data_IF_377830393781
#
_entry.id   IF_377830393781
#
_cell.length_a   1.000
_cell.length_b   1.000
_cell.length_c   1.000
_cell.angle_alpha   90.00
_cell.angle_beta   90.00
_cell.angle_gamma   90.00
#
_symmetry.space_group_name_H-M   'P 1'
#
loop_
_entity.id
_entity.type
_entity.pdbx_description
1 polymer ?
#
# COMPACT_ATOMS: atom_id res chain seq x y z
N UNK A 1 17.61 15.44 -21.52
CA UNK A 1 17.15 14.09 -22.42
C UNK A 1 16.25 14.27 -22.25
N UNK A 2 15.39 13.96 -23.26
CA UNK A 2 13.57 13.89 -22.56
C UNK A 2 13.40 12.85 -23.12
N UNK A 3 12.47 12.19 -21.80
CA UNK A 3 11.72 11.07 -22.12
C UNK A 3 10.38 11.21 -22.78
N UNK A 4 9.98 9.78 -23.37
CA UNK A 4 8.51 10.29 -23.73
C UNK A 4 7.33 9.69 -22.60
N UNK A 5 8.17 9.12 -21.10
CA UNK A 5 7.05 9.01 -20.34
C UNK A 5 7.84 9.11 -19.07
N UNK A 6 7.36 9.33 -17.53
CA UNK A 6 8.21 9.21 -16.51
C UNK A 6 7.14 7.96 -15.40
N UNK A 7 7.23 7.15 -15.32
CA UNK A 7 6.49 6.37 -14.25
C UNK A 7 6.94 7.17 -13.08
N UNK A 8 5.97 7.04 -11.79
CA UNK A 8 6.33 7.59 -10.56
C UNK A 8 5.76 6.70 -9.92
N UNK A 9 6.53 5.63 -9.07
CA UNK A 9 6.97 4.23 -8.58
C UNK A 9 6.93 3.35 -9.43
N UNK A 10 8.14 2.22 -9.33
CA UNK A 10 8.77 1.05 -9.14
C UNK A 10 7.61 -0.35 -8.65
N UNK A 11 6.48 0.02 -8.34
CA UNK A 11 5.52 -1.01 -7.96
C UNK A 11 5.46 -2.23 -9.33
N UNK A 12 5.05 -3.01 -9.44
CA UNK A 12 3.99 -4.03 -10.19
C UNK A 12 2.92 -3.09 -11.08
N UNK A 13 2.62 -2.03 -10.59
CA UNK A 13 1.50 -1.29 -12.35
C UNK A 13 2.40 -0.23 -12.66
N UNK A 14 3.43 0.35 -12.03
CA UNK A 14 4.25 1.42 -12.73
C UNK A 14 5.52 0.56 -13.61
N UNK A 15 5.70 -0.62 -13.24
CA UNK A 15 6.72 -1.57 -14.27
C UNK A 15 5.95 -1.92 -15.33
N UNK A 16 4.92 -2.47 -14.93
CA UNK A 16 3.88 -2.70 -16.14
C UNK A 16 3.63 -1.65 -17.07
N UNK A 17 3.46 -0.25 -16.87
CA UNK A 17 3.25 0.70 -17.55
C UNK A 17 4.50 1.59 -18.29
N UNK A 18 5.91 0.85 -17.52
CA UNK A 18 6.90 0.99 -18.23
C UNK A 18 7.58 0.13 -19.47
N UNK A 19 6.95 -1.11 -18.98
CA UNK A 19 6.98 -1.88 -19.82
C UNK A 19 6.28 -2.16 -21.85
N UNK A 20 5.08 -1.91 -21.55
CA UNK A 20 4.33 -1.09 -21.90
C UNK A 20 4.45 -0.44 -23.06
N UNK A 21 5.08 0.39 -22.51
CA UNK A 21 6.22 2.35 -23.14
C UNK A 21 7.14 1.67 -23.94
N UNK A 22 8.03 0.83 -23.55
CA UNK A 22 9.02 0.11 -24.24
C UNK A 22 8.43 -0.77 -25.10
N UNK A 23 7.24 -1.52 -25.23
CA UNK A 23 6.79 -2.82 -26.01
C UNK A 23 6.43 -1.55 -27.78
N UNK A 24 6.06 -0.33 -26.69
CA UNK A 24 5.68 0.55 -27.89
C UNK A 24 6.52 1.40 -28.84
N UNK A 25 7.53 1.52 -28.47
CA UNK A 25 9.05 1.65 -28.75
C UNK A 25 9.12 3.22 -28.13
N UNK A 26 8.44 3.41 -27.03
CA UNK A 26 8.87 4.72 -26.08
C UNK A 26 10.03 4.16 -25.16
N UNK A 27 10.47 5.59 -24.67
CA UNK A 27 11.60 5.69 -23.76
C UNK A 27 11.47 5.82 -22.57
N UNK A 28 10.65 4.97 -21.47
CA UNK A 28 10.23 5.57 -20.48
C UNK A 28 11.36 5.59 -19.17
N UNK A 29 10.96 6.49 -18.13
CA UNK A 29 11.83 6.05 -16.73
C UNK A 29 10.73 5.98 -15.68
N UNK A 30 11.38 5.64 -14.82
CA UNK A 30 10.66 4.92 -13.74
C UNK A 30 11.54 5.45 -12.50
N UNK A 31 10.55 6.42 -11.54
CA UNK A 31 11.68 6.82 -10.49
C UNK A 31 10.42 6.53 -9.40
N UNK A 32 11.43 5.82 -8.25
CA UNK A 32 10.77 5.43 -6.88
C UNK A 32 11.57 6.05 -6.11
N UNK A 33 11.11 6.55 -4.63
CA UNK A 33 11.17 7.08 -3.67
C UNK A 33 12.15 6.13 -2.65
N UNK A 34 12.35 4.55 -2.76
CA UNK A 34 12.56 3.62 -2.08
C UNK A 34 13.25 2.44 -3.12
N UNK A 35 13.15 1.29 -2.49
CA UNK A 35 13.69 0.44 -3.39
C UNK A 35 12.73 -0.64 -4.82
N UNK A 36 13.33 -0.64 -4.99
CA UNK A 36 12.18 -1.99 -6.44
C UNK A 36 10.78 -2.21 -6.34
N UNK A 37 9.51 -2.46 -5.96
CA UNK A 37 8.62 -2.72 -5.29
C UNK A 37 8.53 -2.34 -3.66
N UNK A 38 9.07 -1.48 -3.54
CA UNK A 38 8.85 -0.60 -2.23
C UNK A 38 8.20 -1.16 -1.24
N UNK A 39 6.77 -1.18 -1.77
CA UNK A 39 5.43 -1.63 -0.38
C UNK A 39 5.59 -3.20 -0.73
N UNK A 40 6.01 -3.82 -1.50
CA UNK A 40 5.84 -5.64 -1.61
C UNK A 40 6.89 -5.92 -0.42
N UNK A 41 8.57 -5.26 -0.33
CA UNK A 41 9.39 -4.91 0.45
C UNK A 41 8.94 -4.78 1.74
N UNK A 42 7.84 -3.99 2.04
CA UNK A 42 7.56 -3.55 3.16
C UNK A 42 6.12 -5.20 4.09
N UNK A 43 5.55 -5.46 3.06
CA UNK A 43 4.77 -6.70 3.51
C UNK A 43 5.41 -7.66 4.62
N UNK A 44 4.35 -8.41 5.31
CA UNK A 44 4.78 -9.11 6.15
C UNK A 44 5.90 -10.12 5.63
N UNK A 45 7.09 -10.62 6.44
CA UNK A 45 8.06 -11.57 5.86
C UNK A 45 7.49 -12.78 5.37
N UNK A 46 6.65 -13.53 5.86
CA UNK A 46 6.49 -14.57 5.40
C UNK A 46 5.05 -14.42 4.68
N UNK A 47 4.64 -13.12 3.96
CA UNK A 47 3.15 -13.26 4.01
C UNK A 47 3.45 -14.43 1.97
N UNK A 48 2.30 -15.05 2.20
CA UNK A 48 1.76 -15.55 1.04
C UNK A 48 0.70 -14.46 0.06
N UNK A 49 1.04 -14.46 -1.05
CA UNK A 49 -0.30 -13.35 -1.76
C UNK A 49 -1.67 -14.21 -1.87
N UNK A 50 -2.64 -13.33 -1.84
CA UNK A 50 -4.23 -14.47 -2.22
C UNK A 50 -4.43 -14.91 -3.49
N UNK A 51 -3.81 -13.63 -4.55
CA UNK A 51 -3.92 -14.27 -6.19
C UNK A 51 -2.98 -15.44 -6.50
N UNK A 52 -2.92 -16.16 -7.73
CA UNK A 52 -2.29 -16.70 -8.37
C UNK A 52 -1.34 -16.02 -9.27
N UNK A 53 -0.19 -17.14 -9.17
CA UNK A 53 0.94 -16.10 -9.95
C UNK A 53 1.09 -15.27 -11.40
N UNK A 54 0.09 -16.21 -11.97
CA UNK A 54 -0.31 -15.70 -13.79
C UNK A 54 -0.88 -14.35 -14.07
N UNK A 55 -1.80 -14.11 -12.35
CA UNK A 55 -2.26 -12.84 -12.14
C UNK A 55 -1.84 -11.91 -11.66
N UNK A 56 -0.26 -12.19 -11.08
CA UNK A 56 0.74 -11.17 -11.19
C UNK A 56 2.01 -10.81 -12.26
N UNK A 57 1.64 -11.57 -13.03
CA UNK A 57 2.31 -11.58 -14.18
C UNK A 57 2.22 -9.84 -14.84
N UNK A 58 3.48 -9.40 -15.20
CA UNK A 58 3.70 -8.56 -15.91
C UNK A 58 4.65 -8.26 -17.54
N UNK A 59 4.36 -7.53 -18.25
CA UNK A 59 4.95 -7.68 -19.92
C UNK A 59 5.34 -8.93 -20.29
N UNK A 60 3.78 -9.21 -19.99
CA UNK A 60 4.08 -10.90 -21.04
C UNK A 60 5.03 -12.05 -20.33
N UNK A 61 5.86 -11.48 -19.38
CA UNK A 61 6.70 -12.79 -19.09
C UNK A 61 6.12 -13.86 -18.05
N UNK A 62 6.40 -14.77 -17.77
CA UNK A 62 5.31 -15.80 -17.09
C UNK A 62 6.23 -15.56 -15.73
N UNK A 63 5.75 -15.74 -14.62
CA UNK A 63 6.06 -16.12 -13.09
C UNK A 63 5.92 -17.76 -12.51
N UNK A 64 7.41 -18.28 -12.98
CA UNK A 64 7.56 -19.37 -12.81
C UNK A 64 7.46 -19.84 -11.51
N UNK A 65 6.82 -20.34 -10.38
CA UNK A 65 6.72 -20.87 -9.36
C UNK A 65 6.76 -22.39 -8.86
N UNK A 66 6.85 -22.57 -7.70
CA UNK A 66 6.45 -24.08 -7.63
C UNK A 66 5.33 -24.54 -6.45
N UNK A 67 4.97 -23.35 -6.33
CA UNK A 67 3.07 -23.04 -5.73
C UNK A 67 2.30 -22.35 -6.87
N UNK A 68 1.12 -22.23 -6.35
CA UNK A 68 0.20 -21.67 -6.88
C UNK A 68 0.38 -20.15 -6.73
N UNK A 69 0.35 -19.81 -5.21
CA UNK A 69 0.15 -18.67 -4.76
C UNK A 69 1.57 -18.19 -4.29
N UNK A 70 2.35 -17.13 -4.88
CA UNK A 70 3.50 -16.60 -4.69
C UNK A 70 3.77 -16.19 -3.54
N UNK A 71 5.14 -15.95 -2.48
CA UNK A 71 5.50 -15.77 -1.57
C UNK A 71 5.44 -14.19 -1.98
N UNK A 72 5.97 -13.30 -0.79
CA UNK A 72 6.59 -11.95 -1.22
C UNK A 72 7.87 -12.07 -1.85
N UNK A 73 9.00 -12.88 -1.47
CA UNK A 73 10.08 -13.21 -1.99
C UNK A 73 10.41 -13.68 -3.23
N UNK A 74 9.15 -14.86 -3.68
CA UNK A 74 9.26 -14.98 -5.39
C UNK A 74 8.52 -13.43 -5.45
N UNK A 75 7.76 -12.90 -5.19
CA UNK A 75 7.34 -11.54 -6.13
C UNK A 75 8.42 -10.41 -6.26
N UNK A 76 9.34 -10.17 -5.53
CA UNK A 76 10.25 -9.99 -5.06
C UNK A 76 11.22 -10.08 -6.51
N UNK A 77 11.51 -11.24 -6.66
CA UNK A 77 12.19 -11.75 -7.78
C UNK A 77 12.25 -11.65 -8.96
N UNK A 78 10.84 -11.86 -9.10
CA UNK A 78 10.10 -11.87 -10.18
C UNK A 78 9.75 -10.45 -10.93
N UNK A 79 9.89 -9.86 -10.01
CA UNK A 79 9.70 -8.20 -10.72
C UNK A 79 11.02 -7.78 -11.35
N UNK A 80 12.34 -8.25 -10.27
CA UNK A 80 13.31 -7.71 -10.25
C UNK A 80 13.96 -8.13 -12.07
N UNK A 81 13.46 -9.41 -12.19
CA UNK A 81 13.83 -10.28 -13.13
C UNK A 81 13.29 -9.74 -14.62
N UNK A 82 11.86 -9.47 -14.18
CA UNK A 82 11.22 -8.67 -15.40
C UNK A 82 11.62 -7.33 -15.57
N UNK A 83 12.08 -6.41 -14.58
CA UNK A 83 12.75 -5.29 -14.88
C UNK A 83 13.80 -5.63 -15.70
N UNK A 84 15.07 -5.97 -15.15
CA UNK A 84 16.07 -6.29 -16.15
C UNK A 84 15.98 -7.15 -17.62
N UNK A 85 14.82 -7.77 -17.52
CA UNK A 85 14.67 -8.50 -19.09
C UNK A 85 14.09 -7.20 -20.10
N UNK A 86 13.83 -6.32 -19.33
CA UNK A 86 13.16 -5.06 -20.13
C UNK A 86 14.40 -4.32 -20.06
N UNK A 87 15.32 -3.92 -19.60
CA UNK A 87 16.48 -3.29 -19.16
C UNK A 87 15.53 -1.60 -18.73
N UNK A 88 15.34 -1.59 -18.06
CA UNK A 88 14.17 -0.71 -17.53
C UNK A 88 15.13 0.74 -17.10
N UNK A 89 15.21 2.36 -17.97
CA UNK A 89 15.60 2.78 -17.01
C UNK A 89 15.15 2.91 -15.62
N UNK A 90 15.55 3.40 -14.79
CA UNK A 90 15.45 3.64 -13.16
C UNK A 90 16.53 4.46 -12.02
N UNK A 91 15.30 5.02 -11.37
CA UNK A 91 15.89 5.93 -10.52
C UNK A 91 15.31 5.77 -8.87
N UNK A 92 15.70 4.86 -8.35
CA UNK A 92 15.56 4.22 -7.47
C UNK A 92 16.09 5.11 -5.74
N UNK A 93 15.40 5.58 -4.87
CA UNK A 93 15.95 5.89 -3.92
C UNK A 93 15.94 7.36 -4.00
N UNK A 94 14.72 7.72 -5.24
CA UNK A 94 15.36 8.90 -5.56
C UNK A 94 13.02 9.54 -5.09
N UNK A 95 12.87 10.87 -4.88
CA UNK A 95 11.42 11.09 -4.22
C UNK A 95 10.76 12.51 -5.36
N UNK A 96 9.97 11.82 -6.03
CA UNK A 96 9.23 13.14 -7.10
C UNK A 96 8.94 13.52 -6.32
N UNK A 97 9.28 15.55 -6.05
CA UNK A 97 8.96 16.48 -5.43
C UNK A 97 7.49 17.21 -6.00
N UNK A 98 7.43 17.07 -7.24
CA UNK A 98 6.39 17.86 -7.92
C UNK A 98 6.67 17.95 -9.18
N UNK A 99 5.90 18.17 -9.74
CA UNK A 99 5.81 18.17 -11.98
C UNK A 99 4.66 19.70 -12.03
N UNK A 100 5.76 20.09 -13.09
CA UNK A 100 5.54 21.69 -13.70
C UNK A 100 5.18 21.30 -15.00
N UNK A 101 4.11 21.39 -15.76
CA UNK A 101 4.05 21.50 -17.21
C UNK A 101 4.72 22.56 -17.70
N UNK A 102 5.42 22.37 -18.56
CA UNK A 102 5.84 23.97 -19.69
C UNK A 102 6.05 23.52 -20.95
N UNK A 103 5.34 24.29 -21.66
CA UNK A 103 5.95 24.47 -23.53
C UNK A 103 5.53 22.77 -23.77
N UNK A 104 4.25 21.89 -23.30
CA UNK A 104 3.82 20.69 -23.76
C UNK A 104 4.30 19.43 -22.99
N UNK A 105 5.25 19.71 -22.19
CA UNK A 105 6.33 18.86 -21.40
C UNK A 105 6.29 18.96 -19.94
N UNK A 106 6.40 18.04 -19.04
CA UNK A 106 6.31 17.81 -17.80
C UNK A 106 8.44 18.21 -17.28
N UNK A 107 8.56 19.02 -16.62
CA UNK A 107 9.39 19.10 -15.76
C UNK A 107 9.34 18.39 -14.39
N UNK A 108 9.77 17.05 -14.09
CA UNK A 108 9.94 16.39 -13.10
C UNK A 108 11.22 16.97 -11.74
N UNK A 109 10.45 17.32 -11.16
CA UNK A 109 11.62 17.99 -9.80
C UNK A 109 11.58 16.55 -9.11
N UNK A 110 12.91 15.77 -8.75
CA UNK A 110 12.98 14.78 -7.45
C UNK A 110 14.31 15.24 -6.78
N UNK A 111 14.09 14.53 -5.76
CA UNK A 111 15.16 14.54 -4.67
C UNK A 111 15.74 13.30 -4.13
N UNK A 112 17.10 13.19 -4.45
CA UNK A 112 18.18 11.36 -3.96
C UNK A 112 17.63 11.31 -2.50
N UNK A 113 18.12 10.13 -1.75
CA UNK A 113 18.24 10.26 -0.47
C UNK A 113 19.59 10.87 0.09
N UNK A 114 20.32 11.24 -1.08
CA UNK A 114 21.70 11.70 0.01
C UNK A 114 21.28 13.49 -0.22
N UNK A 115 19.98 13.99 -0.44
CA UNK A 115 19.92 15.37 -0.64
C UNK A 115 19.64 15.87 -2.36
N UNK A 116 20.48 15.10 -2.48
CA UNK A 116 20.79 15.81 -4.23
C UNK A 116 19.33 16.12 -4.90
N UNK A 117 19.07 17.45 -5.56
CA UNK A 117 18.33 17.51 -6.47
C UNK A 117 18.28 17.16 -7.76
N UNK A 118 17.32 16.72 -8.36
CA UNK A 118 17.09 16.59 -9.67
C UNK A 118 16.31 16.86 -10.75
N UNK A 119 16.52 17.16 -12.20
CA UNK A 119 14.94 17.60 -12.68
C UNK A 119 14.94 16.47 -14.09
N UNK A 120 13.83 16.16 -14.32
CA UNK A 120 14.06 14.42 -15.42
C UNK A 120 12.68 15.68 -16.29
N UNK A 121 12.85 15.29 -17.75
CA UNK A 121 11.71 15.91 -18.57
C UNK A 121 11.12 14.45 -19.44
N UNK A 122 9.81 15.00 -19.35
CA UNK A 122 8.79 13.84 -20.24
C UNK A 122 7.66 14.82 -20.85
N UNK A 123 7.60 13.82 -21.73
CA UNK A 123 6.43 14.64 -22.78
C UNK A 123 4.77 14.09 -21.56
N UNK A 124 4.97 12.98 -21.02
CA UNK A 124 3.49 12.30 -19.99
C UNK A 124 4.43 11.76 -18.89
N UNK A 125 3.13 11.62 -18.01
CA UNK A 125 3.83 11.39 -16.78
C UNK A 125 2.29 10.24 -16.31
N UNK A 126 3.17 9.28 -15.59
CA UNK A 126 1.92 8.29 -14.69
C UNK A 126 2.84 7.98 -13.35
N UNK A 127 1.24 8.63 -12.53
CA UNK A 127 1.56 8.39 -11.11
C UNK A 127 1.22 6.92 -10.73
N UNK A 128 1.82 6.18 -10.41
CA UNK A 128 1.52 4.48 -10.08
C UNK A 128 2.29 4.58 -8.79
N UNK A 129 2.09 5.41 -7.74
CA UNK A 129 3.04 5.92 -6.54
C UNK A 129 2.61 4.79 -5.13
N UNK A 130 1.50 4.22 -5.82
CA UNK A 130 0.30 2.87 -4.39
C UNK A 130 0.12 4.03 -3.25
N UNK A 131 -0.49 2.96 -2.15
CA UNK A 131 -0.70 3.49 -1.06
C UNK A 131 -0.29 3.15 0.26
N UNK A 132 1.01 2.00 0.40
CA UNK A 132 1.05 1.64 1.42
C UNK A 132 1.83 1.95 2.63
N UNK A 133 2.66 3.45 2.24
CA UNK A 133 3.62 4.16 2.46
C UNK A 133 2.97 5.62 3.27
N UNK A 134 1.35 5.28 3.37
CA UNK A 134 0.72 6.03 4.23
C UNK A 134 -0.36 5.68 4.91
N UNK A 135 0.19 5.31 6.12
CA UNK A 135 -0.73 4.56 7.12
C UNK A 135 -1.76 5.66 7.41
N UNK A 136 -3.26 5.09 7.77
CA UNK A 136 -4.26 5.98 8.29
C UNK A 136 -3.66 6.15 9.61
N UNK A 137 -3.56 7.42 10.35
CA UNK A 137 -3.44 7.77 12.03
C UNK A 137 -4.65 7.37 12.30
N UNK A 138 -4.57 6.75 13.53
CA UNK A 138 -5.33 6.48 14.88
C UNK A 138 -5.43 8.63 15.31
N UNK A 139 -4.50 9.53 14.94
CA UNK A 139 -4.82 10.54 15.77
C UNK A 139 -4.95 10.25 17.33
N UNK A 140 -4.43 9.79 17.78
CA UNK A 140 -4.18 9.96 19.69
C UNK A 140 -3.23 10.03 20.15
N UNK A 141 -3.00 10.73 21.22
CA UNK A 141 -1.39 10.83 22.10
C UNK A 141 -0.84 9.33 21.92
N UNK A 142 0.33 9.44 21.99
CA UNK A 142 1.50 8.28 21.97
C UNK A 142 0.95 7.30 20.77
N UNK A 143 0.83 7.59 19.82
CA UNK A 143 0.85 7.00 18.41
C UNK A 143 2.22 7.22 17.98
N UNK A 144 2.99 7.81 18.28
CA UNK A 144 4.51 8.07 17.83
C UNK A 144 5.68 6.96 18.91
N UNK A 145 5.05 6.70 19.91
CA UNK A 145 6.16 5.78 20.56
C UNK A 145 6.83 4.67 19.63
N UNK A 146 7.50 4.36 20.56
CA UNK A 146 8.69 3.60 19.79
C UNK A 146 8.14 2.16 19.69
N UNK A 147 7.63 1.87 20.70
CA UNK A 147 6.44 0.58 20.92
C UNK A 147 4.97 0.52 19.73
N UNK A 148 5.05 1.32 19.07
CA UNK A 148 3.57 1.80 18.24
C UNK A 148 4.28 1.06 17.01
N UNK A 149 3.56 0.44 16.20
CA UNK A 149 3.73 0.63 14.65
C UNK A 149 2.56 0.22 13.56
N UNK A 150 2.59 0.93 12.45
CA UNK A 150 1.07 0.68 11.58
C UNK A 150 1.44 -0.06 10.19
N UNK A 151 2.91 -0.99 10.62
CA UNK A 151 3.46 -2.24 9.88
C UNK A 151 3.41 -3.31 10.40
N UNK A 152 3.05 -4.23 10.48
CA UNK A 152 3.53 -5.89 10.58
C UNK A 152 4.33 -6.52 10.07
N UNK A 153 5.68 -6.79 10.13
CA UNK A 153 6.45 -7.14 9.56
C UNK A 153 6.71 -8.83 9.74
N UNK A 154 7.07 -9.48 11.27
CA UNK A 154 6.82 -10.60 11.65
C UNK A 154 6.46 -10.96 12.82
N UNK A 155 6.31 -11.75 13.60
CA UNK A 155 5.45 -12.30 14.99
C UNK A 155 6.78 -12.77 15.87
N UNK A 156 7.85 -13.25 15.51
CA UNK A 156 8.61 -13.68 16.24
C UNK A 156 9.31 -13.39 17.43
N UNK A 157 9.29 -11.98 17.21
CA UNK A 157 10.01 -11.40 18.35
C UNK A 157 8.43 -10.69 19.52
N UNK A 158 7.55 -11.22 19.86
CA UNK A 158 6.81 -10.75 20.08
C UNK A 158 5.59 -12.36 21.25
N UNK A 159 7.10 -13.34 21.19
CA UNK A 159 6.65 -14.46 21.86
C UNK A 159 6.41 -13.91 22.83
N UNK A 160 5.51 -14.36 23.98
CA UNK A 160 4.98 -14.30 25.44
C UNK A 160 4.51 -12.69 25.81
N UNK A 161 4.58 -11.82 24.48
CA UNK A 161 4.66 -10.23 24.96
C UNK A 161 2.78 -10.11 24.95
N UNK A 162 2.51 -8.94 25.64
CA UNK A 162 0.86 -8.81 25.75
C UNK A 162 1.12 -7.55 24.34
N UNK A 163 -0.15 -7.75 22.97
CA UNK A 163 0.28 -7.28 21.64
C UNK A 163 -1.31 -6.59 21.46
N UNK A 164 -1.42 -5.50 20.97
CA UNK A 164 -2.49 -4.95 21.08
C UNK A 164 -2.34 -4.09 19.45
N UNK A 165 -3.45 -5.45 18.57
CA UNK A 165 -3.83 -5.12 17.40
C UNK A 165 -4.95 -3.84 17.15
N UNK A 166 -4.91 -3.08 16.51
CA UNK A 166 -5.84 -2.32 16.35
C UNK A 166 -6.60 -2.24 14.90
N UNK A 167 -7.23 -2.42 14.84
CA UNK A 167 -8.20 -2.47 13.16
C UNK A 167 -8.75 -3.76 13.29
N UNK A 168 -9.51 -3.77 12.07
CA UNK A 168 -10.67 -5.47 11.74
C UNK A 168 -10.77 -5.79 10.08
N UNK A 169 -9.44 -4.99 9.59
CA UNK A 169 -9.61 -5.47 8.32
C UNK A 169 -8.25 -6.90 7.95
N UNK A 170 -8.33 -7.12 6.54
CA UNK A 170 -6.86 -8.14 6.55
C UNK A 170 -5.87 -8.34 6.93
N UNK A 171 -5.18 -6.65 7.38
CA UNK A 171 -3.74 -6.97 7.91
C UNK A 171 -3.95 -7.14 9.21
N UNK A 172 -5.02 -6.44 9.93
CA UNK A 172 -5.22 -6.80 11.58
C UNK A 172 -6.02 -8.15 12.10
N UNK A 173 -6.31 -8.56 11.09
CA UNK A 173 -6.75 -10.63 11.32
C UNK A 173 -5.68 -11.45 10.70
N UNK A 174 -4.68 -11.31 9.49
CA UNK A 174 -3.74 -11.99 9.61
C UNK A 174 -2.19 -11.45 10.07
N UNK A 175 -2.43 -10.22 11.01
CA UNK A 175 -1.23 -9.96 11.78
C UNK A 175 -1.71 -10.79 13.35
N UNK A 176 -3.03 -10.41 14.02
CA UNK A 176 -3.70 -11.07 15.23
C UNK A 176 -3.38 -12.72 14.74
N UNK A 177 -3.62 -13.22 14.30
CA UNK A 177 -3.44 -14.80 13.77
C UNK A 177 -1.79 -15.33 13.57
N UNK A 178 -1.15 -14.37 12.94
CA UNK A 178 0.48 -14.94 13.31
C UNK A 178 0.87 -14.66 14.29
N UNK A 179 0.98 -13.45 15.46
CA UNK A 179 1.19 -13.41 16.27
C UNK A 179 0.72 -14.34 17.56
N UNK A 180 -0.62 -14.65 17.02
CA UNK A 180 -1.27 -15.87 18.20
C UNK A 180 -0.26 -17.07 18.20
N UNK A 181 -0.13 -17.04 17.04
CA UNK A 181 0.81 -18.80 16.37
C UNK A 181 2.20 -18.68 16.77
N UNK A 182 2.83 -17.37 17.11
CA UNK A 182 4.00 -17.00 17.63
C UNK A 182 3.52 -17.19 19.00
N UNK A 183 2.83 -17.11 19.88
CA UNK A 183 2.27 -17.32 21.28
C UNK A 183 2.60 -16.01 22.11
N UNK A 184 2.04 -14.83 21.23
CA UNK A 184 1.97 -13.65 21.73
C UNK A 184 0.50 -13.88 22.46
N UNK A 185 0.16 -12.59 23.49
CA UNK A 185 -0.83 -13.10 23.73
C UNK A 185 -1.35 -10.85 23.15
N UNK A 186 -2.29 -12.00 22.61
CA UNK A 186 -3.15 -10.82 21.33
C UNK A 186 -4.12 -10.33 21.80
N UNK A 187 -4.30 -9.20 22.09
CA UNK A 187 -5.74 -8.42 21.63
C UNK A 187 -5.95 -7.65 20.82
N UNK A 188 -7.04 -7.75 20.25
CA UNK A 188 -7.97 -7.04 18.99
C UNK A 188 -8.65 -5.69 18.96
N UNK A 189 -8.50 -4.91 18.87
CA UNK A 189 -9.23 -3.55 19.34
C UNK A 189 -9.96 -3.24 18.24
N UNK A 190 -11.28 -3.04 18.04
CA UNK A 190 -12.24 -2.35 17.32
C UNK A 190 -13.21 -1.66 17.49
N UNK A 191 -13.57 -0.36 17.19
CA UNK A 191 -14.34 0.70 17.37
C UNK A 191 -15.68 -0.03 16.46
N UNK A 192 -15.98 -0.79 15.78
CA UNK A 192 -17.11 -1.97 15.22
C UNK A 192 -17.24 -2.79 16.29
N UNK A 193 -18.63 -3.70 15.67
CA UNK A 193 -18.89 -4.80 16.88
C UNK A 193 -18.94 -6.51 16.30
N UNK A 194 -17.98 -6.28 15.68
CA UNK A 194 -17.02 -7.46 15.01
C UNK A 194 -15.73 -7.34 13.96
N UNK A 195 -15.17 -8.67 13.56
CA UNK A 195 -13.98 -8.51 12.51
C UNK A 195 -14.70 -8.33 11.00
N UNK A 196 -14.32 -7.61 10.09
CA UNK A 196 -14.83 -7.00 8.95
C UNK A 196 -15.20 -8.08 7.93
N UNK A 197 -16.07 -8.03 7.35
CA UNK A 197 -16.97 -9.12 6.33
C UNK A 197 -16.18 -9.28 5.08
N UNK A 198 -15.41 -7.88 4.92
CA UNK A 198 -14.56 -7.89 3.88
C UNK A 198 -12.94 -8.34 3.95
N UNK A 199 -12.90 -9.53 5.38
CA UNK A 199 -11.77 -10.00 5.98
C UNK A 199 -11.89 -11.25 4.26
N UNK A 200 -10.65 -11.79 4.25
CA UNK A 200 -10.66 -12.57 3.26
C UNK A 200 -11.48 -13.85 3.81
N UNK A 201 -12.05 -14.63 2.89
CA UNK A 201 -13.04 -15.43 3.40
C UNK A 201 -12.45 -17.28 4.35
N UNK A 202 -11.21 -16.96 3.67
CA UNK A 202 -9.98 -18.60 4.37
C UNK A 202 -9.41 -17.95 5.88
N UNK A 203 -9.72 -16.30 6.04
CA UNK A 203 -8.91 -15.74 7.15
C UNK A 203 -10.37 -15.69 8.53
N UNK A 204 -11.31 -15.13 7.92
CA UNK A 204 -12.05 -14.52 8.37
C UNK A 204 -12.91 -15.79 9.50
N UNK A 205 -12.91 -17.16 9.09
CA UNK A 205 -13.32 -18.30 10.41
C UNK A 205 -12.36 -18.57 10.87
N UNK A 206 -10.99 -18.46 11.21
CA UNK A 206 -10.26 -18.75 11.80
C UNK A 206 -9.71 -17.65 13.05
N UNK A 207 -9.66 -16.33 12.49
CA UNK A 207 -9.52 -15.45 13.52
C UNK A 207 -11.19 -15.23 14.25
N UNK A 208 -12.45 -15.57 13.98
CA UNK A 208 -13.48 -15.38 14.61
C UNK A 208 -13.40 -16.97 15.45
N UNK A 209 -13.09 -18.24 15.26
CA UNK A 209 -12.83 -19.29 15.81
C UNK A 209 -11.85 -18.98 17.23
N UNK A 210 -10.95 -18.32 16.81
CA UNK A 210 -9.77 -18.09 17.80
C UNK A 210 -10.18 -16.69 19.20
N UNK A 211 -11.27 -15.77 18.43
CA UNK A 211 -11.48 -15.37 19.20
C UNK A 211 -13.07 -15.93 20.20
N UNK A 212 -13.94 -16.79 19.39
CA UNK A 212 -14.47 -17.41 20.26
C UNK A 212 -13.87 -18.25 20.89
N UNK A 213 -12.81 -19.49 20.92
CA UNK A 213 -11.70 -19.79 21.88
C UNK A 213 -11.09 -19.22 23.12
N UNK A 214 -11.67 -17.44 23.20
CA UNK A 214 -10.63 -16.63 24.01
C UNK A 214 -9.55 -16.82 23.86
N UNK A 215 -8.74 -17.51 22.43
CA UNK A 215 -7.89 -17.47 22.52
C UNK A 215 -7.12 -15.98 22.12
N UNK A 216 -7.51 -15.07 20.95
CA UNK A 216 -7.32 -14.34 20.62
C UNK A 216 -8.23 -13.52 21.16
N UNK A 217 -7.82 -12.40 22.67
CA UNK A 217 -8.69 -11.37 23.06
C UNK A 217 -9.14 -10.70 22.15
N UNK A 218 -10.48 -10.00 22.05
CA UNK A 218 -11.52 -8.80 21.17
C UNK A 218 -12.01 -7.97 22.09
N UNK A 219 -11.61 -6.68 21.89
CA UNK A 219 -12.06 -5.60 22.05
C UNK A 219 -13.01 -4.80 20.86
N UNK A 220 -14.17 -5.01 20.90
CA UNK A 220 -15.48 -4.78 19.91
C UNK A 220 -16.11 -3.72 20.52
N UNK A 221 -16.70 -2.68 19.70
CA UNK A 221 -17.10 -1.41 19.71
C UNK A 221 -16.33 -0.71 20.79
N UNK A 222 -15.17 -0.45 20.44
CA UNK A 222 -14.16 0.04 21.29
C UNK A 222 -12.91 1.25 20.45
N UNK A 223 -12.92 2.12 20.99
CA UNK A 223 -11.81 3.01 20.61
C UNK A 223 -10.88 3.39 21.55
N UNK A 224 -9.72 3.23 21.26
CA UNK A 224 -8.17 3.34 21.97
C UNK A 224 -8.24 4.57 22.15
N UNK A 225 -7.66 5.92 23.02
CA UNK A 225 -8.43 7.16 23.33
C UNK A 225 -6.83 8.11 23.38
N UNK A 226 -5.80 6.66 23.99
CA UNK A 226 -4.47 7.69 24.20
C UNK A 226 -3.50 6.51 24.03
N UNK A 227 -1.96 5.87 23.69
CA UNK A 227 -1.12 4.94 23.96
C UNK A 227 -0.12 5.37 24.85
N UNK A 228 0.12 4.49 25.74
CA UNK A 228 1.08 5.06 26.99
C UNK A 228 2.11 3.83 26.84
N UNK A 229 3.31 4.33 27.71
CA UNK A 229 4.24 2.78 27.90
C UNK A 229 3.63 1.90 28.81
N UNK A 230 4.16 1.00 27.93
CA UNK A 230 3.10 -0.42 28.70
C UNK A 230 1.92 -1.11 29.03
N UNK A 231 0.92 0.68 28.15
CA UNK A 231 -0.85 -0.10 27.84
C UNK A 231 -1.45 1.01 27.28
N UNK A 232 -2.66 0.49 27.10
CA UNK A 232 -3.58 1.48 25.79
C UNK A 232 -4.83 1.93 26.71
N UNK A 233 -5.23 3.24 26.38
CA UNK A 233 -5.86 3.67 27.20
C UNK A 233 -7.49 3.48 26.13
N UNK A 234 -8.46 2.50 26.68
CA UNK A 234 -9.76 2.11 26.15
C UNK A 234 -10.66 2.75 26.24
N UNK A 235 -12.22 3.25 25.56
CA UNK A 235 -12.99 3.62 25.89
C UNK A 235 -13.88 2.89 25.26
N UNK A 236 -15.09 2.39 25.16
CA UNK A 236 -16.31 1.89 25.18
C UNK A 236 -17.09 2.97 23.62
N UNK A 237 -17.71 2.69 22.62
CA UNK A 237 -18.53 3.00 22.04
C UNK A 237 -19.74 3.28 22.00
N UNK A 238 -20.19 2.53 23.24
CA UNK A 238 -21.65 2.36 23.54
C UNK A 238 -22.15 2.42 25.06
N UNK A 239 -22.71 3.76 24.92
CA UNK A 239 -22.84 4.77 26.21
C UNK A 239 -22.29 5.99 25.62
N UNK A 240 -23.18 6.97 26.27
CA UNK A 240 -22.24 8.59 26.28
C UNK A 240 -21.44 8.78 27.66
N UNK A 241 -21.26 8.12 28.40
CA UNK A 241 -20.19 8.21 29.75
C UNK A 241 -19.83 7.44 29.98
N UNK A 242 -19.12 5.82 28.81
CA UNK A 242 -18.21 4.89 28.78
C UNK A 242 -16.89 5.60 29.63
N UNK A 243 -16.42 4.74 30.66
CA UNK A 243 -15.35 5.18 31.48
C UNK A 243 -14.10 4.98 31.03
N UNK A 244 -13.12 5.49 30.91
CA UNK A 244 -11.87 4.62 30.59
C UNK A 244 -11.01 3.70 31.04
N UNK A 245 -11.04 2.71 30.32
CA UNK A 245 -10.07 1.59 31.38
C UNK A 245 -8.80 0.82 30.42
N UNK A 246 -7.77 0.69 31.23
CA UNK A 246 -6.38 0.25 30.70
C UNK A 246 -6.33 -1.40 30.56
N UNK A 247 -5.36 -1.25 29.28
CA UNK A 247 -5.47 -2.62 28.64
C UNK A 247 -3.38 -2.43 28.82
N UNK A 248 -2.89 -3.72 29.23
CA UNK A 248 -1.79 -3.88 29.02
C UNK A 248 -0.97 -3.70 27.72
N UNK A 249 -0.11 -3.43 27.47
CA UNK A 249 0.37 -3.59 25.41
C UNK A 249 2.18 -3.64 25.73
N UNK A 250 2.81 -4.35 25.41
CA UNK A 250 4.11 -4.16 25.40
C UNK A 250 4.28 -3.83 24.40
N UNK A 251 3.49 -4.22 23.10
CA UNK A 251 3.17 -3.27 22.07
C UNK A 251 2.14 -3.40 21.05
N UNK A 252 1.86 -2.11 20.18
CA UNK A 252 0.82 -1.44 19.18
C UNK A 252 0.62 -1.79 18.12
N UNK A 253 0.35 -2.71 17.29
CA UNK A 253 0.23 -2.55 15.82
C UNK A 253 -1.18 -1.81 15.50
N UNK A 254 -1.03 -0.90 14.92
CA UNK A 254 -1.82 0.39 14.76
C UNK A 254 -2.72 -0.22 13.06
N UNK A 255 -3.10 -1.20 13.09
CA UNK A 255 -3.41 -1.79 11.42
C UNK A 255 -4.99 -1.23 10.82
N UNK A 256 -4.82 0.04 10.98
CA UNK A 256 -6.11 1.26 10.28
C UNK A 256 -6.25 1.07 9.07
N UNK A 257 -5.26 0.14 8.26
CA UNK A 257 -5.22 0.72 6.52
C UNK A 257 -4.55 1.76 6.20
N UNK A 258 -4.37 2.36 4.88
CA UNK A 258 -3.74 2.92 4.00
C UNK A 258 -4.27 4.07 3.26
N UNK A 259 -3.20 5.15 2.97
CA UNK A 259 -4.24 5.93 1.96
C UNK A 259 -3.18 5.99 0.86
N UNK A 260 -3.15 6.32 -0.79
CA UNK A 260 -2.62 7.12 -1.27
C UNK A 260 -1.97 8.34 -0.97
N UNK A 261 -1.46 9.17 -1.62
CA UNK A 261 -1.13 10.37 -1.09
C UNK A 261 -1.73 11.58 -1.90
N UNK A 262 -2.89 11.65 -0.72
CA UNK A 262 -3.89 12.88 -2.27
C UNK A 262 -3.06 14.15 -2.30
N UNK A 263 -2.38 14.67 -0.99
CA UNK A 263 -1.76 15.83 -1.09
C UNK A 263 -0.66 15.71 -2.38
N UNK A 264 -0.01 14.98 -2.70
CA UNK A 264 0.93 14.97 -3.69
C UNK A 264 0.05 15.16 -5.01
N UNK A 265 -1.33 14.55 -5.08
CA UNK A 265 -2.04 14.26 -6.20
C UNK A 265 -2.69 15.69 -6.50
N UNK A 266 -3.26 16.36 -5.10
CA UNK A 266 -3.81 17.48 -5.33
C UNK A 266 -2.66 18.91 -5.55
N UNK A 267 -1.19 18.57 -5.72
CA UNK A 267 -0.48 19.43 -5.81
C UNK A 267 -0.02 19.50 -6.83
N UNK A 268 -0.32 18.72 -7.40
CA UNK A 268 -0.03 17.86 -9.25
C UNK A 268 -1.67 18.85 -9.87
N UNK A 269 -2.10 19.10 -9.41
CA UNK A 269 -2.88 19.58 -9.82
C UNK A 269 -4.53 18.98 -10.16
N UNK A 270 -4.58 17.27 -9.88
CA UNK A 270 -5.10 16.47 -9.95
C UNK A 270 -6.64 17.20 -9.16
N UNK A 271 -7.51 16.56 -9.62
CA UNK A 271 -8.89 16.96 -9.34
C UNK A 271 -9.72 15.81 -8.44
N UNK A 272 -9.84 15.78 -6.98
CA UNK A 272 -9.94 14.56 -6.88
C UNK A 272 -11.81 14.91 -6.02
N UNK A 273 -12.65 13.74 -6.10
CA UNK A 273 -14.16 13.69 -5.50
C UNK A 273 -13.82 13.54 -4.10
N UNK A 274 -14.67 15.04 -3.65
CA UNK A 274 -14.39 15.32 -2.39
C UNK A 274 -14.66 14.11 -1.31
N UNK A 275 -15.45 12.93 -1.21
CA UNK A 275 -16.17 11.91 -0.68
C UNK A 275 -15.29 10.98 -0.79
N UNK A 276 -14.63 10.50 -1.78
CA UNK A 276 -14.10 8.69 -2.02
C UNK A 276 -12.52 9.48 -2.59
N UNK A 277 -12.09 10.53 -2.45
CA UNK A 277 -10.39 10.81 -2.91
C UNK A 277 -10.56 10.75 -3.93
N UNK A 278 -11.65 10.20 -5.39
CA UNK A 278 -11.01 9.06 -6.46
C UNK A 278 -10.45 10.29 -7.16
N UNK A 279 -9.12 10.23 -8.16
CA UNK A 279 -8.94 11.06 -9.06
C UNK A 279 -10.53 11.10 -10.47
N UNK A 280 -10.07 12.64 -10.57
CA UNK A 280 -11.06 12.56 -12.39
C UNK A 280 -10.03 12.24 -13.20
N UNK A 281 -10.66 10.97 -13.67
CA UNK A 281 -9.86 10.41 -14.37
C UNK A 281 -10.80 10.31 -16.27
N UNK A 282 -10.21 10.42 -17.58
CA UNK A 282 -11.01 9.79 -18.35
C UNK A 282 -10.78 8.07 -18.22
N UNK A 283 -11.99 7.42 -18.12
CA UNK A 283 -11.78 5.54 -17.79
C UNK A 283 -11.67 5.30 -18.84
N UNK A 284 -11.57 5.65 -19.89
CA UNK A 284 -10.86 4.80 -21.16
C UNK A 284 -9.31 4.86 -21.05
N UNK A 285 -8.84 6.28 -20.91
CA UNK A 285 -7.39 6.54 -21.36
C UNK A 285 -6.64 6.69 -19.81
N UNK A 286 -7.41 6.78 -18.80
CA UNK A 286 -6.27 6.47 -16.94
C UNK A 286 -6.11 8.27 -17.32
N UNK A 287 -6.13 9.04 -18.29
CA UNK A 287 -5.77 10.61 -18.27
C UNK A 287 -6.53 11.47 -17.14
N UNK A 288 -5.58 12.25 -16.11
CA UNK A 288 -6.54 13.13 -15.46
C UNK A 288 -7.06 14.33 -16.21
N UNK A 289 -7.60 15.31 -15.39
CA UNK A 289 -8.13 16.77 -15.91
C UNK A 289 -6.56 17.19 -16.29
N UNK A 290 -5.25 17.48 -16.11
CA UNK A 290 -4.08 17.67 -16.66
C UNK A 290 -3.87 16.76 -17.27
N UNK A 291 -3.91 17.27 -19.03
CA UNK A 291 -3.40 16.28 -19.96
C UNK A 291 -1.99 16.39 -20.01
N UNK A 292 -1.55 15.14 -20.58
CA UNK A 292 -0.62 14.32 -20.25
C UNK A 292 -0.20 13.71 -18.85
N UNK A 293 -1.08 13.50 -18.09
CA UNK A 293 -0.85 13.30 -16.64
C UNK A 293 -1.66 12.15 -16.26
N UNK A 294 -1.27 10.60 -15.87
CA UNK A 294 -1.91 9.65 -15.74
C UNK A 294 -2.19 9.13 -14.59
N UNK A 295 -2.78 8.53 -14.23
CA UNK A 295 -2.93 7.88 -12.66
C UNK A 295 -3.10 6.67 -13.04
N UNK A 296 -2.43 5.43 -12.60
CA UNK A 296 -2.50 3.58 -12.45
C UNK A 296 -2.34 3.13 -11.14
N UNK A 297 -2.84 2.11 -11.27
CA UNK A 297 -2.76 1.05 -9.86
C UNK A 297 -3.85 1.62 -8.66
N UNK A 298 -3.50 1.11 -8.04
CA UNK A 298 -4.26 1.47 -6.61
C UNK A 298 -5.11 2.94 -6.55
N UNK A 299 -4.09 3.70 -6.31
CA UNK A 299 -4.28 5.06 -6.84
C UNK A 299 -5.56 5.47 -7.41
N UNK A 300 -6.20 4.85 -8.31
CA UNK A 300 -7.34 5.41 -9.28
C UNK A 300 -8.53 5.26 -8.37
N UNK A 301 -8.38 4.13 -7.39
CA UNK A 301 -9.39 3.84 -6.79
C UNK A 301 -10.37 5.05 -4.98
N UNK A 302 -8.95 5.79 -4.97
CA UNK A 302 -9.06 7.09 -4.09
C UNK A 302 -8.72 5.94 -2.55
N UNK A 303 -9.70 6.51 -1.86
CA UNK A 303 -10.09 5.99 -0.78
C UNK A 303 -10.45 4.28 -0.73
N UNK A 304 -10.91 3.73 -1.91
CA UNK A 304 -11.31 2.64 -2.12
C UNK A 304 -10.59 1.69 -2.33
N UNK A 305 -8.85 1.44 -1.73
CA UNK A 305 -7.84 0.73 -1.63
C UNK A 305 -8.40 -1.02 -1.77
N UNK A 306 -9.44 -1.87 -1.91
CA UNK A 306 -9.85 -2.54 -2.37
C UNK A 306 -10.29 -3.44 -3.38
N UNK A 307 -10.24 -2.33 -4.02
CA UNK A 307 -11.02 -1.90 -5.56
C UNK A 307 -9.83 -2.29 -6.42
N UNK A 308 -8.77 -2.05 -6.43
CA UNK A 308 -7.39 -2.30 -7.39
C UNK A 308 -6.39 -3.12 -7.20
N UNK A 309 -5.95 -3.77 -7.28
CA UNK A 309 -4.89 -5.12 -7.08
C UNK A 309 -4.09 -5.03 -8.37
N UNK A 310 -3.03 -5.54 -7.97
CA UNK A 310 -1.99 -6.09 -8.89
C UNK A 310 -2.76 -6.99 -10.15
N UNK A 311 -3.43 -7.45 -10.05
CA UNK A 311 -4.51 -8.25 -11.03
C UNK A 311 -4.96 -7.33 -12.36
N UNK A 312 -5.63 -6.60 -11.40
CA UNK A 312 -6.25 -5.76 -12.05
C UNK A 312 -5.45 -4.55 -12.80
N UNK A 313 -4.62 -3.92 -11.80
CA UNK A 313 -3.67 -2.90 -12.02
C UNK A 313 -2.87 -3.22 -13.13
N UNK A 314 -2.42 -4.10 -13.23
CA UNK A 314 -1.04 -4.89 -14.25
C UNK A 314 -1.72 -4.29 -15.99
N UNK A 315 -3.10 -4.10 -16.13
CA UNK A 315 -3.58 -3.82 -17.12
C UNK A 315 -3.69 -2.19 -17.57
N UNK A 316 -3.93 -1.54 -16.74
CA UNK A 316 -3.06 -0.07 -16.50
C UNK A 316 -2.63 0.42 -17.78
N UNK A 317 -1.37 -0.33 -17.49
CA UNK A 317 -0.31 0.39 -18.71
C UNK A 317 -0.38 0.12 -20.09
N UNK A 318 -1.16 -0.84 -20.46
CA UNK A 318 -1.56 -1.30 -21.79
C UNK A 318 -2.47 -0.41 -22.27
N UNK A 319 -3.75 -0.22 -20.95
CA UNK A 319 -4.89 0.87 -21.37
C UNK A 319 -4.63 2.50 -21.84
N UNK A 320 -2.91 2.72 -20.68
CA UNK A 320 -2.76 3.90 -21.28
C UNK A 320 -2.04 4.20 -22.77
N UNK A 321 -0.71 3.35 -22.92
CA UNK A 321 -0.68 3.17 -24.38
C UNK A 321 -1.14 3.30 -25.22
N UNK A 322 -1.85 2.43 -25.46
CA UNK A 322 -3.23 2.04 -26.16
C UNK A 322 -3.53 3.46 -26.62
N UNK A 323 -3.68 4.44 -26.11
CA UNK A 323 -4.74 5.62 -26.16
C UNK A 323 -3.51 6.99 -26.11
N UNK A 324 -1.90 6.54 -26.67
CA UNK A 324 -1.01 7.52 -26.60
C UNK A 324 -1.19 7.67 -28.41
N UNK A 325 -1.60 6.94 -29.16
CA UNK A 325 -1.96 6.79 -30.65
C UNK A 325 -2.64 7.26 -31.09
#
# INVERSE_FOLDING_TARGET
>A
MTYDLICVGAGPTGLACAMEAKRAGLRPLVVDKGCLCNSLFHYPANMLFFTTAEKMEIGGLPMAISADKPTRVEALKYYRKATEHYDLDLRLFETVEGLERANGAFRVRTRRENGAREEHHATRVIIASGYYDLPRPLGVPGESLPHVSHYFTEAHPFWRRQVVVIGAGNSAAEAALELFRAGACVTLVHRGERVKRTVKYWVLPDIENRIAAGEVKAEFNTLVTRIEPGQVVLRSTNGAAAAERLLPADFVFALTGYNPDFAFLRAQGIELDPQTQKPAVNPETLETNVPGLYVAGVVVGGQHTSEIFIENGRFHGKQIIASLH
#
